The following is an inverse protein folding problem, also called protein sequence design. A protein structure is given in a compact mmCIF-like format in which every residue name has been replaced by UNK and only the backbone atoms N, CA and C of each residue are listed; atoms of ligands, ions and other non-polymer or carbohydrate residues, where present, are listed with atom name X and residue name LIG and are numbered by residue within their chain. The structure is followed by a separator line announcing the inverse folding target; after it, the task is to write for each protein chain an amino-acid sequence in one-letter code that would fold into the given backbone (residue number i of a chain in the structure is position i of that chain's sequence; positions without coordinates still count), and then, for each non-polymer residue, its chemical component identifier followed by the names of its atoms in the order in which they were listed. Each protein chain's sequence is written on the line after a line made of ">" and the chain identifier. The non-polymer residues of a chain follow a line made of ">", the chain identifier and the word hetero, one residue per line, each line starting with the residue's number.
data_IF_815729423663
#
_entry.id   IF_815729423663
#
_cell.length_a   1.000
_cell.length_b   1.000
_cell.length_c   1.000
_cell.angle_alpha   90.00
_cell.angle_beta   90.00
_cell.angle_gamma   90.00
#
_symmetry.space_group_name_H-M   'P 1'
#
loop_
_entity.id
_entity.type
_entity.pdbx_description
1 polymer ?
#
# COMPACT_ATOMS: atom_id res chain seq x y z
N UNK A 1 -14.33 77.92 -26.92
CA UNK A 1 -14.34 76.45 -26.28
C UNK A 1 -13.30 75.68 -26.65
N UNK A 2 -12.48 75.72 -25.36
CA UNK A 2 -11.37 74.81 -25.03
C UNK A 2 -12.01 73.20 -25.01
N UNK A 3 -11.44 72.16 -26.12
CA UNK A 3 -11.77 70.95 -25.74
C UNK A 3 -10.61 70.12 -24.70
N UNK A 4 -11.29 69.44 -24.09
CA UNK A 4 -10.15 68.96 -22.87
C UNK A 4 -10.17 67.37 -23.70
N UNK A 5 -8.71 67.42 -23.86
CA UNK A 5 -8.10 65.80 -23.96
C UNK A 5 -8.52 65.12 -22.57
N UNK A 6 -9.19 63.91 -23.42
CA UNK A 6 -9.42 63.09 -22.18
C UNK A 6 -7.68 61.95 -22.00
N UNK A 7 -7.22 62.15 -21.55
CA UNK A 7 -5.72 60.76 -21.71
C UNK A 7 -6.51 59.75 -20.30
N UNK A 8 -6.60 58.82 -20.99
CA UNK A 8 -7.13 57.68 -19.68
C UNK A 8 -7.00 56.59 -20.88
N UNK A 9 -6.13 56.05 -21.14
CA UNK A 9 -5.77 54.82 -21.60
C UNK A 9 -4.70 53.52 -21.59
N UNK A 10 -3.34 54.41 -20.65
CA UNK A 10 -2.34 53.60 -20.82
C UNK A 10 -1.51 52.90 -20.10
N UNK A 11 -2.57 53.49 -18.70
CA UNK A 11 -2.29 52.90 -16.97
C UNK A 11 -3.02 50.97 -16.83
N UNK A 12 -3.96 51.34 -17.30
CA UNK A 12 -4.95 49.87 -18.04
C UNK A 12 -4.08 48.47 -18.25
N UNK A 13 -3.76 49.25 -19.56
CA UNK A 13 -2.81 47.78 -20.29
C UNK A 13 -1.44 47.64 -19.37
N UNK A 14 -0.70 48.55 -18.89
CA UNK A 14 0.64 48.00 -18.28
C UNK A 14 -0.29 47.38 -16.92
N UNK A 15 -1.25 47.45 -15.75
CA UNK A 15 -1.74 46.86 -14.72
C UNK A 15 -2.24 45.36 -15.22
N UNK A 16 -2.81 45.09 -16.23
CA UNK A 16 -3.25 44.17 -16.88
C UNK A 16 -2.34 43.13 -16.92
N UNK A 17 -1.09 43.53 -17.36
CA UNK A 17 0.00 42.80 -18.04
C UNK A 17 0.91 42.14 -16.53
N UNK A 18 0.70 43.37 -15.63
CA UNK A 18 1.62 42.67 -14.23
C UNK A 18 0.40 41.60 -14.14
N UNK A 19 -0.28 41.89 -13.86
CA UNK A 19 -1.75 40.52 -13.32
C UNK A 19 -1.66 39.15 -13.85
N UNK A 20 -1.54 39.47 -15.10
CA UNK A 20 -1.20 38.37 -15.81
C UNK A 20 -0.04 37.49 -15.67
N UNK A 21 1.28 38.47 -15.47
CA UNK A 21 2.58 37.90 -15.09
C UNK A 21 2.55 37.17 -13.49
N UNK A 22 1.95 37.87 -12.62
CA UNK A 22 1.48 37.48 -11.00
C UNK A 22 0.82 36.18 -11.32
N UNK A 23 0.06 35.94 -12.11
CA UNK A 23 -0.91 34.71 -12.43
C UNK A 23 0.34 33.35 -12.83
N UNK A 24 0.43 33.66 -13.55
CA UNK A 24 1.89 32.62 -14.32
C UNK A 24 2.59 32.38 -13.49
N UNK A 25 3.61 33.29 -13.01
CA UNK A 25 4.41 32.93 -11.55
C UNK A 25 4.12 32.06 -10.39
N UNK A 26 2.79 32.31 -9.94
CA UNK A 26 1.54 31.92 -8.93
C UNK A 26 1.49 30.78 -9.47
N UNK A 27 1.12 30.25 -10.73
CA UNK A 27 1.22 28.88 -11.27
C UNK A 27 1.91 28.19 -11.75
N UNK A 28 3.19 28.60 -12.06
CA UNK A 28 4.36 28.00 -12.09
C UNK A 28 4.83 27.16 -10.61
N UNK A 29 4.75 28.31 -9.91
CA UNK A 29 5.30 27.84 -8.50
C UNK A 29 3.97 26.45 -8.04
N UNK A 30 3.21 26.88 -7.51
CA UNK A 30 2.31 25.85 -7.31
C UNK A 30 2.13 25.04 -8.78
N UNK A 31 2.63 24.36 -9.60
CA UNK A 31 2.89 23.23 -10.44
C UNK A 31 4.47 22.71 -9.96
N UNK A 32 5.53 23.31 -9.84
CA UNK A 32 6.62 22.95 -9.05
C UNK A 32 6.38 22.31 -8.05
N UNK A 33 5.79 23.16 -6.69
CA UNK A 33 5.75 22.79 -5.63
C UNK A 33 4.84 21.80 -5.73
N UNK A 34 3.68 21.35 -5.92
CA UNK A 34 3.13 19.96 -5.92
C UNK A 34 3.52 18.86 -6.76
N UNK A 35 4.32 19.29 -8.08
CA UNK A 35 5.20 18.36 -8.43
C UNK A 35 6.40 17.76 -7.71
N UNK A 36 6.66 18.59 -6.33
CA UNK A 36 7.96 17.82 -5.79
C UNK A 36 7.29 16.96 -4.61
N UNK A 37 5.78 17.69 -4.03
CA UNK A 37 4.92 17.04 -2.89
C UNK A 37 4.70 15.66 -3.85
N UNK A 38 4.86 15.48 -4.84
CA UNK A 38 4.14 14.12 -5.55
C UNK A 38 5.10 13.11 -5.42
N UNK A 39 6.38 13.76 -6.00
CA UNK A 39 7.70 13.02 -5.50
C UNK A 39 7.64 12.75 -4.28
N UNK A 40 7.68 13.27 -2.99
CA UNK A 40 7.97 13.24 -2.11
C UNK A 40 6.77 11.99 -1.58
N UNK A 41 5.94 12.22 -1.75
CA UNK A 41 4.67 11.35 -1.27
C UNK A 41 4.70 10.02 -1.93
N UNK A 42 5.56 9.82 -3.32
CA UNK A 42 5.73 8.43 -3.72
C UNK A 42 6.89 7.94 -3.26
N UNK A 43 7.76 8.89 -2.95
CA UNK A 43 8.63 8.23 -1.75
C UNK A 43 8.51 7.41 -0.75
N UNK A 44 7.80 7.88 0.28
CA UNK A 44 7.64 7.90 1.75
C UNK A 44 6.08 6.81 1.19
N UNK A 45 5.46 6.70 0.31
CA UNK A 45 4.94 5.36 0.35
C UNK A 45 5.27 4.52 -0.16
N UNK A 46 6.21 4.48 -1.02
CA UNK A 46 7.72 3.70 -1.49
C UNK A 46 8.00 2.75 -0.25
N UNK A 47 8.69 3.40 0.41
CA UNK A 47 9.17 2.85 1.95
C UNK A 47 8.33 2.54 2.89
N UNK A 48 7.12 2.80 2.90
CA UNK A 48 5.98 2.58 3.91
C UNK A 48 5.54 0.96 2.93
N UNK A 49 5.54 0.93 2.01
CA UNK A 49 4.65 -0.30 1.20
C UNK A 49 5.71 -1.36 1.05
N UNK A 50 6.91 -0.93 1.11
CA UNK A 50 8.54 -1.99 0.98
C UNK A 50 8.36 -2.53 2.83
N UNK A 51 8.25 -1.39 3.90
CA UNK A 51 8.16 -2.28 5.20
C UNK A 51 7.46 -2.72 5.78
N UNK A 52 6.11 -2.91 5.08
CA UNK A 52 4.99 -3.47 5.56
C UNK A 52 5.58 -4.92 4.61
N UNK A 53 5.76 -4.98 3.40
CA UNK A 53 6.36 -6.24 2.77
C UNK A 53 6.95 -7.66 3.70
N UNK A 54 8.19 -6.42 4.28
CA UNK A 54 9.02 -7.11 4.64
C UNK A 54 8.77 -7.56 6.42
N UNK A 55 8.04 -6.75 7.19
CA UNK A 55 7.33 -7.40 8.27
C UNK A 55 6.70 -8.57 8.02
N UNK A 56 5.28 -8.51 6.96
CA UNK A 56 4.87 -9.70 6.39
C UNK A 56 5.61 -10.98 6.53
N UNK A 57 6.99 -10.81 5.46
CA UNK A 57 7.89 -12.07 4.60
C UNK A 57 8.49 -12.39 6.40
N UNK A 58 8.80 -11.45 7.47
CA UNK A 58 9.63 -11.96 8.57
C UNK A 58 8.70 -12.42 9.32
N UNK A 59 7.21 -12.04 9.61
CA UNK A 59 6.31 -12.89 10.33
C UNK A 59 6.23 -14.70 9.89
N UNK A 60 5.48 -14.14 8.14
CA UNK A 60 5.59 -15.61 7.72
C UNK A 60 6.69 -16.34 7.71
N UNK A 61 7.71 -16.15 7.65
CA UNK A 61 9.21 -17.26 7.65
C UNK A 61 9.41 -17.46 9.34
N UNK A 62 8.76 -16.93 10.32
CA UNK A 62 9.25 -16.91 11.71
C UNK A 62 8.26 -18.60 12.06
N UNK A 63 6.41 -17.98 11.75
CA UNK A 63 5.34 -18.79 11.40
C UNK A 63 5.64 -20.35 10.81
N UNK A 64 5.96 -20.05 10.07
CA UNK A 64 6.15 -21.50 9.27
C UNK A 64 7.57 -22.75 9.41
N UNK A 65 8.66 -21.15 10.20
CA UNK A 65 9.67 -22.15 11.35
C UNK A 65 9.04 -22.56 12.04
N UNK A 66 8.15 -22.43 12.99
CA UNK A 66 7.49 -22.99 14.11
C UNK A 66 6.80 -23.89 13.62
N UNK A 67 6.04 -23.84 12.42
CA UNK A 67 5.49 -25.00 11.92
C UNK A 67 6.48 -26.32 11.61
N UNK A 68 7.60 -26.30 11.27
CA UNK A 68 8.61 -27.01 10.58
C UNK A 68 8.99 -27.68 12.61
N UNK A 69 9.24 -26.87 13.08
CA UNK A 69 10.03 -27.22 14.40
C UNK A 69 8.37 -28.25 15.12
N UNK A 70 7.70 -27.80 15.23
CA UNK A 70 6.11 -28.91 15.70
C UNK A 70 5.83 -30.10 14.71
N UNK A 71 6.14 -30.11 13.36
CA UNK A 71 6.69 -31.02 12.81
C UNK A 71 7.69 -32.11 13.01
N UNK A 72 8.59 -31.90 13.29
CA UNK A 72 10.01 -32.08 13.75
C UNK A 72 9.97 -33.03 15.45
N UNK A 73 8.57 -32.88 16.04
CA UNK A 73 8.25 -32.91 17.32
C UNK A 73 9.40 -32.04 18.03
N UNK A 74 9.75 -31.04 17.79
CA UNK A 74 10.53 -29.93 18.72
C UNK A 74 9.95 -29.19 19.80
N UNK A 75 9.03 -28.81 19.36
CA UNK A 75 7.79 -28.12 19.82
C UNK A 75 6.30 -29.04 20.07
N UNK A 76 5.73 -28.76 21.44
CA UNK A 76 4.66 -29.18 21.74
C UNK A 76 3.49 -28.77 20.34
N UNK A 77 2.13 -29.70 20.55
CA UNK A 77 1.11 -28.70 19.97
C UNK A 77 0.49 -27.36 20.77
N UNK A 78 0.43 -28.01 21.74
CA UNK A 78 -0.12 -26.39 22.71
C UNK A 78 0.64 -25.05 22.47
N UNK A 79 1.99 -25.41 22.34
CA UNK A 79 3.09 -24.46 21.85
C UNK A 79 3.14 -23.73 20.55
N UNK A 80 2.60 -24.44 19.50
CA UNK A 80 2.46 -24.19 18.10
C UNK A 80 0.99 -23.23 17.86
N UNK A 81 -0.04 -23.52 19.00
CA UNK A 81 -1.40 -23.23 19.11
C UNK A 81 -1.24 -21.84 19.76
N UNK A 82 -0.38 -21.85 21.05
CA UNK A 82 0.04 -20.31 21.97
C UNK A 82 0.41 -19.78 20.23
N UNK A 83 1.40 -19.64 20.02
CA UNK A 83 2.51 -19.40 18.55
C UNK A 83 1.19 -18.63 17.96
N UNK A 84 0.74 -19.16 17.75
CA UNK A 84 -0.24 -19.28 16.44
C UNK A 84 -1.40 -17.96 16.87
N UNK A 85 -1.97 -17.70 18.17
CA UNK A 85 -2.57 -16.80 18.08
C UNK A 85 -1.98 -15.69 18.41
N UNK A 86 -0.60 -15.52 18.52
CA UNK A 86 0.47 -14.56 18.65
C UNK A 86 0.58 -14.39 17.48
N UNK A 87 0.38 -15.24 16.31
CA UNK A 87 1.24 -15.03 14.60
C UNK A 87 -0.45 -14.36 14.16
N UNK A 88 -1.71 -14.55 14.56
CA UNK A 88 -3.27 -14.28 14.18
C UNK A 88 -3.11 -12.66 14.80
N UNK A 89 -2.44 -12.12 15.76
CA UNK A 89 -2.90 -10.54 16.22
C UNK A 89 -1.57 -9.64 15.18
N UNK A 90 -0.43 -10.13 15.36
CA UNK A 90 0.64 -9.91 14.11
C UNK A 90 0.23 -9.28 12.99
N UNK A 91 -0.41 -10.77 12.03
CA UNK A 91 -0.82 -10.54 10.50
C UNK A 91 -2.28 -10.09 10.55
N UNK A 92 -3.16 -9.60 11.96
CA UNK A 92 -4.18 -8.55 11.98
C UNK A 92 -3.80 -7.29 11.59
N UNK A 93 -2.52 -7.00 12.50
CA UNK A 93 -1.86 -5.38 12.70
C UNK A 93 -0.90 -4.99 11.13
N UNK A 94 -0.63 -6.16 10.46
CA UNK A 94 0.20 -5.81 9.25
C UNK A 94 -1.19 -5.80 8.50
N UNK A 95 -1.81 -6.38 8.10
CA UNK A 95 -3.61 -6.08 7.79
C UNK A 95 -4.48 -4.42 7.60
N UNK A 96 -3.75 -4.04 8.73
CA UNK A 96 -4.12 -2.99 9.27
C UNK A 96 -3.70 -1.40 9.13
N UNK A 97 -2.18 -2.34 8.93
CA UNK A 97 -1.22 -1.07 7.94
C UNK A 97 -1.37 -0.63 6.51
N UNK A 98 -2.00 -1.88 5.49
CA UNK A 98 -2.16 -1.46 4.44
C UNK A 98 -3.37 -0.14 4.14
N UNK A 99 -4.34 -0.47 5.36
CA UNK A 99 -5.44 0.06 5.58
C UNK A 99 -4.92 2.12 5.79
N UNK A 100 -4.49 2.10 6.16
CA UNK A 100 -3.37 3.51 6.79
C UNK A 100 -2.45 4.14 5.67
N UNK A 101 -2.04 3.48 4.83
CA UNK A 101 -0.93 3.91 4.17
C UNK A 101 -1.77 5.33 2.94
N UNK A 102 -0.58 5.89 3.17
CA UNK A 102 -1.53 7.72 2.26
C UNK A 102 -0.73 7.20 0.65
N UNK A 103 -1.86 6.78 0.02
CA UNK A 103 -0.98 5.89 -1.33
C UNK A 103 -1.67 7.07 -2.51
N UNK A 104 -0.74 7.60 -3.52
CA UNK A 104 -1.42 7.88 -4.73
C UNK A 104 -2.37 7.13 -5.41
N UNK A 105 -3.33 7.60 -5.95
CA UNK A 105 -4.58 7.31 -6.81
C UNK A 105 -3.94 5.66 -7.62
N UNK A 106 -2.54 6.00 -8.71
CA UNK A 106 -2.50 5.24 -9.55
C UNK A 106 -2.24 3.91 -8.66
N UNK A 107 -1.86 3.65 -7.30
CA UNK A 107 -1.38 2.73 -6.60
C UNK A 107 -2.75 1.77 -6.04
N UNK A 108 -3.90 2.53 -5.94
CA UNK A 108 -4.95 1.99 -5.22
C UNK A 108 -5.19 0.51 -5.81
N UNK A 109 -5.28 0.28 -6.75
CA UNK A 109 -5.66 -1.29 -7.14
C UNK A 109 -4.41 -2.09 -6.74
N UNK A 110 -3.23 -2.05 -6.57
CA UNK A 110 -1.94 -2.82 -5.92
C UNK A 110 -2.17 -2.70 -4.53
N UNK A 111 -2.21 -1.64 -4.02
CA UNK A 111 -2.44 -2.21 -2.77
C UNK A 111 -3.87 -3.07 -2.04
N UNK A 112 -4.71 -2.68 -2.59
CA UNK A 112 -5.73 -3.75 -2.28
C UNK A 112 -5.65 -5.29 -2.76
N UNK A 113 -4.83 -5.44 -3.55
CA UNK A 113 -4.09 -6.61 -3.95
C UNK A 113 -3.59 -7.18 -2.91
N UNK A 114 -2.43 -7.04 -2.32
CA UNK A 114 -1.64 -6.59 -1.44
C UNK A 114 -2.18 -7.26 -0.07
N UNK A 115 -3.37 -6.10 0.08
CA UNK A 115 -3.97 -6.19 1.26
C UNK A 115 -4.63 -7.89 0.93
N UNK A 116 -5.53 -7.93 0.39
CA UNK A 116 -6.23 -9.32 -0.21
C UNK A 116 -5.16 -10.36 -0.03
N UNK A 117 -4.25 -10.00 -0.56
CA UNK A 117 -2.95 -11.30 -0.52
C UNK A 117 -2.85 -11.65 1.08
N UNK A 118 -2.90 -10.63 1.52
CA UNK A 118 -2.19 -10.81 3.18
C UNK A 118 -3.26 -11.40 3.83
N UNK A 119 -4.57 -11.28 3.58
CA UNK A 119 -6.06 -11.41 4.41
C UNK A 119 -6.08 -13.08 4.05
N UNK A 120 -6.05 -13.07 2.71
CA UNK A 120 -5.92 -14.50 2.77
C UNK A 120 -5.06 -15.65 2.86
N UNK A 121 -3.50 -15.20 3.16
CA UNK A 121 -2.52 -15.81 3.95
C UNK A 121 -3.20 -16.22 5.39
N UNK A 122 -3.31 -14.89 5.88
CA UNK A 122 -4.12 -15.31 7.29
C UNK A 122 -5.10 -16.05 7.23
N UNK A 123 -5.99 -16.12 6.64
CA UNK A 123 -6.90 -17.53 6.69
C UNK A 123 -6.50 -18.36 6.62
N UNK A 124 -5.55 -19.04 5.32
CA UNK A 124 -4.74 -19.99 5.40
C UNK A 124 -4.40 -20.51 6.28
N UNK A 125 -3.68 -19.15 7.01
CA UNK A 125 -2.42 -19.73 8.30
C UNK A 125 -3.42 -20.36 9.33
N UNK A 126 -4.93 -19.86 9.64
CA UNK A 126 -5.94 -19.72 10.90
C UNK A 126 -6.67 -21.52 10.36
N UNK A 127 -6.39 -21.94 9.24
CA UNK A 127 -6.83 -23.06 8.48
C UNK A 127 -6.37 -24.17 8.86
N UNK A 128 -4.97 -24.31 8.53
CA UNK A 128 -3.65 -25.19 9.13
C UNK A 128 -3.30 -25.42 10.29
N UNK A 129 -3.72 -23.76 11.50
CA UNK A 129 -3.94 -24.06 12.92
C UNK A 129 -4.91 -24.77 13.19
N UNK A 130 -5.82 -24.68 12.71
CA UNK A 130 -7.36 -25.59 13.04
C UNK A 130 -6.99 -27.32 12.96
N UNK A 131 -6.46 -27.45 11.30
CA UNK A 131 -5.61 -28.64 11.23
C UNK A 131 -5.19 -29.07 12.60
N UNK A 132 -3.86 -28.45 12.53
CA UNK A 132 -2.71 -29.02 13.90
C UNK A 132 -3.67 -29.37 15.34
N UNK A 133 -4.86 -28.70 15.60
CA UNK A 133 -5.77 -28.50 16.65
C UNK A 133 -6.70 -30.05 16.32
N UNK A 134 -7.19 -30.18 15.48
CA UNK A 134 -8.16 -30.93 15.30
C UNK A 134 -8.01 -32.41 14.45
N UNK A 135 -6.78 -32.20 14.05
CA UNK A 135 -6.43 -33.41 12.87
C UNK A 135 -7.63 -33.53 11.85
N UNK A 136 -8.32 -32.35 11.49
CA UNK A 136 -9.16 -32.69 9.98
C UNK A 136 -8.33 -32.25 9.20
N UNK A 137 -8.36 -33.75 8.34
CA UNK A 137 -7.44 -33.26 6.46
C UNK A 137 -8.56 -32.07 5.87
N UNK A 138 -9.29 -31.74 5.91
CA UNK A 138 -10.26 -31.34 5.32
C UNK A 138 -9.69 -29.91 4.98
N UNK A 139 -9.17 -29.50 6.54
CA UNK A 139 -9.16 -27.70 6.94
C UNK A 139 -7.24 -27.79 6.37
N UNK A 140 -6.65 -28.49 6.50
CA UNK A 140 -5.36 -28.85 5.81
C UNK A 140 -5.44 -28.53 4.02
N UNK A 141 -6.29 -29.06 3.60
CA UNK A 141 -6.79 -28.72 2.10
C UNK A 141 -7.21 -27.45 1.85
N UNK A 142 -7.88 -26.98 3.02
CA UNK A 142 -8.36 -25.68 2.48
C UNK A 142 -7.66 -24.63 2.82
N UNK A 143 -6.31 -24.66 4.21
CA UNK A 143 -5.35 -23.75 3.65
C UNK A 143 -4.43 -23.62 2.87
N UNK A 144 -4.24 -24.96 2.21
CA UNK A 144 -3.17 -25.35 1.20
C UNK A 144 -4.07 -24.39 -0.16
N UNK A 145 -5.28 -24.61 0.04
CA UNK A 145 -5.85 -23.69 -1.53
C UNK A 145 -5.89 -22.28 -1.17
N UNK A 146 -6.05 -21.84 -0.55
CA UNK A 146 -6.27 -20.36 0.25
C UNK A 146 -4.79 -19.73 0.28
N UNK A 147 -3.83 -20.47 0.50
CA UNK A 147 -2.18 -20.25 0.48
C UNK A 147 -1.81 -19.57 -1.04
N UNK A 148 -2.02 -21.01 -2.23
CA UNK A 148 -2.02 -20.92 -3.91
C UNK A 148 -2.65 -19.40 -3.61
N UNK A 149 -3.91 -19.03 -3.46
CA UNK A 149 -4.95 -17.69 -3.56
C UNK A 149 -4.00 -16.96 -3.37
N UNK A 150 -3.65 -16.75 -2.37
CA UNK A 150 -2.75 -15.56 -1.39
C UNK A 150 -1.90 -15.04 -2.74
N UNK A 151 -0.72 -16.23 -3.09
CA UNK A 151 0.13 -15.94 -3.88
C UNK A 151 -0.15 -15.64 -5.29
N UNK A 152 -1.26 -16.09 -5.82
CA UNK A 152 -2.20 -15.35 -7.00
C UNK A 152 -2.17 -14.25 -6.81
N UNK A 153 -2.91 -13.49 -5.96
CA UNK A 153 -3.04 -11.70 -5.72
C UNK A 153 -1.87 -11.31 -5.19
N UNK A 154 -0.87 -11.77 -4.46
CA UNK A 154 0.68 -11.35 -4.47
C UNK A 154 1.04 -11.05 -6.08
N UNK A 155 1.13 -11.53 -6.45
CA UNK A 155 1.57 -11.50 -8.03
C UNK A 155 0.70 -10.42 -8.92
N UNK A 156 -0.57 -10.45 -8.85
CA UNK A 156 -1.44 -9.69 -9.43
C UNK A 156 -1.31 -8.38 -8.96
N UNK A 157 -0.95 -7.98 -7.37
CA UNK A 157 -0.61 -6.77 -7.17
C UNK A 157 0.78 -6.23 -7.42
N UNK A 158 1.56 -7.19 -7.25
CA UNK A 158 3.14 -7.12 -8.17
C UNK A 158 3.15 -6.45 -9.44
N UNK A 159 2.33 -7.02 -10.41
CA UNK A 159 1.93 -6.23 -11.93
C UNK A 159 1.71 -5.26 -12.11
N UNK A 160 0.46 -4.81 -10.81
CA UNK A 160 -0.43 -3.70 -11.01
C UNK A 160 0.54 -2.86 -10.54
N UNK A 161 1.31 -2.94 -9.27
CA UNK A 161 2.54 -1.85 -8.79
C UNK A 161 3.31 -1.56 -9.90
N UNK A 162 3.80 -2.45 -10.35
CA UNK A 162 4.56 -2.32 -11.67
C UNK A 162 4.11 -1.45 -12.76
N UNK A 163 2.68 -1.54 -13.33
CA UNK A 163 1.88 -0.97 -14.33
C UNK A 163 2.02 0.36 -13.75
N UNK A 164 1.73 0.72 -12.26
CA UNK A 164 1.16 2.01 -11.68
C UNK A 164 2.90 2.78 -11.81
N UNK A 165 3.82 2.23 -11.28
CA UNK A 165 4.89 2.90 -11.37
C UNK A 165 5.87 3.36 -12.62
N UNK A 166 5.34 2.83 -14.11
CA UNK A 166 5.31 2.97 -15.19
C UNK A 166 4.55 4.07 -15.85
N UNK A 167 3.45 4.46 -15.61
CA UNK A 167 2.33 5.58 -15.61
C UNK A 167 1.91 5.93 -14.37
N UNK A 168 2.25 7.17 -13.62
CA UNK A 168 2.11 7.06 -12.71
C UNK A 168 0.72 8.22 -12.84
N UNK A 169 0.48 8.52 -14.04
CA UNK A 169 -0.98 9.76 -14.28
C UNK A 169 -2.11 8.58 -14.68
N UNK A 170 -3.23 8.36 -13.94
CA UNK A 170 -4.08 7.51 -14.57
C UNK A 170 -4.95 8.46 -16.15
#
# INVERSE_FOLDING_TARGET
>A
MKKKKVKTASGFKKFSFLIIGAILVSAAIYYFYSAEQAQIRGYNFGNEIQSIQDELKNEQADFYSKISMWKEASITKDQILAYGDTHVLKMNDIITKYTKLQMPDAFSGSVKLFKLSTETQLESDQYLLSWIENDDESEKIRADELLQASFEYEMAALSSFEKAKRNPNP
#
